data_IF_580701427479
#
_entry.id   IF_580701427479
#
_cell.length_a   1.000
_cell.length_b   1.000
_cell.length_c   1.000
_cell.angle_alpha   90.00
_cell.angle_beta   90.00
_cell.angle_gamma   90.00
#
_symmetry.space_group_name_H-M   'P 1'
#
loop_
_entity.id
_entity.type
_entity.pdbx_description
1 polymer ?
#
# COMPACT_ATOMS: atom_id res chain seq x y z
N UNK A 1 1.07 -55.70 -42.26
CA UNK A 1 0.43 -55.61 -41.62
C UNK A 1 1.12 -55.09 -39.94
N UNK A 2 2.07 -55.30 -39.99
CA UNK A 2 2.97 -55.03 -38.52
C UNK A 2 3.30 -53.78 -38.13
N UNK A 3 3.78 -52.87 -39.46
CA UNK A 3 4.01 -51.31 -38.85
C UNK A 3 3.18 -50.85 -38.69
N UNK A 4 1.83 -50.86 -38.30
CA UNK A 4 0.64 -50.01 -37.83
C UNK A 4 1.19 -50.01 -36.10
N UNK A 5 1.02 -51.09 -35.23
CA UNK A 5 1.58 -51.25 -33.89
C UNK A 5 2.33 -50.52 -33.17
N UNK A 6 3.38 -50.15 -33.78
CA UNK A 6 4.52 -49.30 -32.72
C UNK A 6 4.61 -47.62 -33.07
N UNK A 7 3.34 -47.42 -33.75
CA UNK A 7 2.98 -46.16 -33.59
C UNK A 7 2.77 -45.42 -32.55
N UNK A 8 1.86 -46.14 -31.73
CA UNK A 8 1.02 -45.83 -30.31
C UNK A 8 2.01 -46.51 -29.02
N UNK A 9 3.15 -46.18 -29.20
CA UNK A 9 4.35 -46.72 -27.70
C UNK A 9 4.85 -45.09 -28.04
N UNK A 10 4.93 -43.66 -28.44
CA UNK A 10 5.51 -42.36 -27.96
C UNK A 10 4.50 -42.25 -26.97
N UNK A 11 5.17 -42.03 -26.21
CA UNK A 11 4.39 -41.24 -25.02
C UNK A 11 4.07 -40.07 -25.47
N UNK A 12 2.82 -39.15 -25.29
CA UNK A 12 2.05 -38.39 -25.61
C UNK A 12 2.93 -37.10 -25.04
N UNK A 13 3.08 -36.64 -25.79
CA UNK A 13 4.07 -35.20 -25.05
C UNK A 13 3.31 -34.35 -24.02
N UNK A 14 4.10 -34.48 -22.79
CA UNK A 14 3.62 -34.18 -21.23
C UNK A 14 2.97 -33.22 -21.69
N UNK A 15 1.74 -33.12 -21.32
CA UNK A 15 0.80 -32.14 -21.56
C UNK A 15 0.47 -31.58 -20.63
N UNK A 16 1.26 -30.68 -20.01
CA UNK A 16 1.14 -30.26 -18.37
C UNK A 16 2.48 -28.93 -18.26
N UNK A 17 3.29 -29.33 -18.74
CA UNK A 17 4.56 -28.40 -18.55
C UNK A 17 4.09 -26.59 -19.41
N UNK A 18 3.23 -26.48 -18.55
CA UNK A 18 3.30 -24.79 -18.93
C UNK A 18 4.24 -23.87 -19.03
N UNK A 19 4.86 -24.19 -20.01
CA UNK A 19 6.14 -23.11 -20.21
C UNK A 19 5.79 -21.88 -20.05
N UNK A 20 6.18 -21.09 -18.82
CA UNK A 20 6.29 -19.46 -18.43
C UNK A 20 7.16 -18.72 -19.51
N UNK A 21 6.32 -17.61 -19.72
CA UNK A 21 7.12 -16.22 -20.36
C UNK A 21 8.37 -15.94 -19.10
N UNK A 22 9.44 -15.66 -19.77
CA UNK A 22 9.87 -16.56 -20.63
C UNK A 22 11.11 -17.18 -20.24
N UNK A 23 11.33 -18.21 -19.48
CA UNK A 23 12.83 -18.87 -18.70
C UNK A 23 12.17 -20.21 -17.40
N UNK A 24 10.99 -21.20 -18.42
CA UNK A 24 10.40 -22.01 -17.42
C UNK A 24 9.23 -21.91 -16.32
N UNK A 25 9.21 -22.88 -15.44
CA UNK A 25 8.25 -23.32 -14.56
C UNK A 25 8.07 -21.95 -13.76
N UNK A 26 6.39 -21.49 -14.07
CA UNK A 26 6.11 -19.91 -13.87
C UNK A 26 5.81 -20.04 -12.41
N UNK A 27 5.74 -21.10 -11.34
CA UNK A 27 5.67 -20.90 -10.77
C UNK A 27 6.52 -21.11 -9.30
N UNK A 28 6.35 -19.66 -8.58
CA UNK A 28 7.41 -19.49 -7.68
C UNK A 28 7.05 -20.57 -6.32
N UNK A 29 8.62 -20.53 -5.83
CA UNK A 29 8.93 -21.81 -4.68
C UNK A 29 8.48 -20.37 -3.77
N UNK A 30 8.04 -20.42 -2.24
CA UNK A 30 8.56 -20.37 -1.38
C UNK A 30 9.77 -19.57 -0.66
N UNK A 31 10.58 -20.03 -1.43
CA UNK A 31 12.05 -19.68 -1.31
C UNK A 31 12.41 -17.93 -2.11
N UNK A 32 12.00 -18.52 -3.18
CA UNK A 32 12.22 -17.27 -4.43
C UNK A 32 11.04 -15.97 -4.46
N UNK A 33 10.18 -16.63 -3.88
CA UNK A 33 9.29 -15.36 -3.53
C UNK A 33 9.72 -14.58 -2.37
N UNK A 34 10.52 -14.88 -1.07
CA UNK A 34 10.86 -14.10 -0.26
C UNK A 34 12.11 -13.83 -0.60
N UNK A 35 13.32 -14.43 -1.17
CA UNK A 35 14.19 -13.51 -1.99
C UNK A 35 13.73 -12.67 -2.52
N UNK A 36 13.06 -12.68 -3.86
CA UNK A 36 12.59 -12.05 -4.73
C UNK A 36 12.24 -10.45 -4.11
N UNK A 37 11.21 -10.61 -2.53
CA UNK A 37 10.75 -10.09 -2.13
C UNK A 37 11.63 -8.78 -0.69
N UNK A 38 12.69 -9.59 -0.58
CA UNK A 38 13.67 -9.17 0.56
C UNK A 38 14.39 -8.02 -0.83
N UNK A 39 14.92 -8.47 -1.81
CA UNK A 39 15.54 -7.56 -2.95
C UNK A 39 14.41 -6.57 -3.45
N UNK A 40 13.63 -6.54 -3.91
CA UNK A 40 12.54 -5.70 -3.92
C UNK A 40 12.66 -4.49 -2.55
N UNK A 41 12.39 -5.10 -1.38
CA UNK A 41 12.11 -4.20 0.05
C UNK A 41 13.55 -3.29 -0.01
N UNK A 42 14.63 -4.25 -0.29
CA UNK A 42 15.76 -4.19 -0.04
C UNK A 42 16.27 -2.40 -1.54
N UNK A 43 16.01 -2.93 -2.35
CA UNK A 43 15.83 -1.50 -3.48
C UNK A 43 15.01 -0.50 -3.18
N UNK A 44 13.85 -0.98 -2.94
CA UNK A 44 12.67 0.49 -2.41
C UNK A 44 13.17 0.96 -1.42
N UNK A 45 13.78 0.60 -0.21
CA UNK A 45 14.32 1.23 0.98
C UNK A 45 15.82 2.04 0.60
N UNK A 46 16.58 1.63 -0.45
CA UNK A 46 17.73 2.02 -0.68
C UNK A 46 17.24 3.30 -1.63
N UNK A 47 15.98 3.11 -2.46
CA UNK A 47 15.91 4.24 -2.82
C UNK A 47 14.92 5.55 -2.15
N UNK A 48 14.48 5.11 -1.45
CA UNK A 48 14.27 6.20 0.07
C UNK A 48 15.31 6.88 0.42
N UNK A 49 16.18 6.14 0.57
CA UNK A 49 17.22 6.39 1.68
C UNK A 49 17.68 7.78 0.75
N UNK A 50 18.28 6.92 -0.39
CA UNK A 50 18.92 7.97 -1.17
C UNK A 50 18.32 9.42 -1.87
N UNK A 51 16.65 9.39 -1.55
CA UNK A 51 15.95 10.26 -2.11
C UNK A 51 16.28 11.26 -0.85
N UNK A 52 16.19 10.82 0.42
CA UNK A 52 16.66 11.43 1.39
C UNK A 52 17.40 11.92 2.01
N UNK A 53 18.60 11.68 1.51
CA UNK A 53 20.12 12.39 1.32
C UNK A 53 20.35 12.86 0.53
N UNK A 54 19.79 12.64 -0.65
CA UNK A 54 20.09 14.23 -2.04
C UNK A 54 19.25 15.44 -1.49
N UNK A 55 18.19 15.12 -0.64
CA UNK A 55 17.11 16.31 -0.68
C UNK A 55 17.17 16.66 0.88
N UNK A 56 18.08 17.01 1.47
CA UNK A 56 17.58 17.48 2.84
C UNK A 56 16.25 18.44 2.91
N UNK A 57 15.32 17.61 3.58
CA UNK A 57 14.72 18.44 4.55
C UNK A 57 12.76 18.18 3.27
N UNK A 58 13.51 16.72 1.93
CA UNK A 58 12.32 16.14 1.97
C UNK A 58 11.36 15.22 3.31
N UNK A 59 10.31 15.52 2.85
CA UNK A 59 9.58 14.73 3.65
C UNK A 59 8.75 13.55 3.15
N UNK A 60 8.22 12.37 4.01
CA UNK A 60 7.37 11.57 3.28
C UNK A 60 5.58 11.32 3.72
N UNK A 61 4.70 10.63 2.69
CA UNK A 61 3.75 10.77 3.49
C UNK A 61 3.72 9.73 4.90
N UNK A 62 4.48 9.12 4.69
CA UNK A 62 4.39 8.54 6.25
C UNK A 62 4.85 9.31 7.40
N UNK A 63 5.67 10.37 7.15
CA UNK A 63 6.65 10.89 8.38
C UNK A 63 4.91 12.35 8.51
N UNK A 64 3.78 12.56 8.01
CA UNK A 64 2.78 12.92 8.47
C UNK A 64 2.26 12.25 9.67
N UNK A 65 1.54 11.14 9.24
CA UNK A 65 1.15 10.42 10.19
C UNK A 65 1.61 9.88 11.65
N UNK A 66 2.93 9.47 11.26
CA UNK A 66 4.25 9.64 12.34
C UNK A 66 4.33 10.68 13.45
N UNK A 67 4.70 11.64 12.61
CA UNK A 67 4.40 13.36 13.51
C UNK A 67 3.05 12.92 14.39
N UNK A 68 1.85 12.75 13.59
CA UNK A 68 0.33 13.01 14.01
C UNK A 68 0.20 11.99 15.66
N UNK A 69 1.11 10.97 15.07
CA UNK A 69 0.99 9.83 16.24
C UNK A 69 1.77 10.10 17.50
N UNK A 70 2.91 11.14 17.30
CA UNK A 70 3.82 11.25 18.17
C UNK A 70 3.43 12.11 19.34
N UNK A 71 2.68 13.51 18.58
CA UNK A 71 1.84 14.50 19.20
C UNK A 71 0.50 13.85 20.04
N UNK A 72 -0.10 13.04 19.48
CA UNK A 72 -1.59 12.49 19.78
C UNK A 72 -0.55 11.89 20.87
N UNK A 73 -0.13 10.82 21.07
CA UNK A 73 0.78 10.54 22.39
C UNK A 73 1.39 11.81 23.35
N UNK A 74 1.88 12.44 23.03
CA UNK A 74 2.00 13.80 23.98
C UNK A 74 1.06 14.27 24.00
N UNK A 75 -0.56 14.02 24.03
CA UNK A 75 -1.48 14.78 24.85
C UNK A 75 -1.70 15.62 23.39
N UNK A 76 -1.33 16.17 22.60
CA UNK A 76 -1.48 17.59 21.26
C UNK A 76 -2.19 16.76 20.09
N UNK A 77 -2.99 17.86 19.91
CA UNK A 77 -3.81 17.95 18.74
C UNK A 77 -2.83 18.08 17.60
N UNK A 78 -2.83 17.28 16.81
CA UNK A 78 -1.63 17.21 15.75
C UNK A 78 -2.50 18.14 14.28
N UNK A 79 -3.60 18.30 13.96
CA UNK A 79 -4.14 19.27 12.81
C UNK A 79 -3.74 20.36 12.51
N UNK A 80 -3.56 21.21 14.29
CA UNK A 80 -3.59 22.14 13.99
C UNK A 80 -2.03 22.91 13.95
N UNK A 81 -0.65 21.94 13.97
CA UNK A 81 0.59 21.56 13.74
C UNK A 81 0.74 21.00 12.56
N UNK A 82 0.51 21.21 11.43
CA UNK A 82 0.84 20.25 10.22
C UNK A 82 0.24 21.35 9.40
N UNK A 83 1.25 22.05 8.23
CA UNK A 83 0.63 23.04 7.12
C UNK A 83 2.13 24.07 7.16
N UNK A 84 1.35 24.80 6.15
CA UNK A 84 2.74 26.01 5.39
C UNK A 84 3.00 26.77 7.19
N UNK A 85 4.42 26.75 7.38
CA UNK A 85 5.02 27.35 8.61
C UNK A 85 4.39 26.87 9.81
N UNK A 86 4.12 25.70 9.87
CA UNK A 86 3.80 25.33 11.38
C UNK A 86 4.75 24.41 11.42
N UNK A 87 4.68 23.72 12.83
CA UNK A 87 5.63 22.83 13.30
C UNK A 87 6.04 21.91 12.86
N UNK A 88 5.39 21.23 11.84
CA UNK A 88 5.51 20.21 10.72
C UNK A 88 5.18 21.09 9.48
N UNK A 89 5.86 21.80 8.98
CA UNK A 89 6.58 22.10 8.05
C UNK A 89 5.88 21.34 6.74
N UNK A 90 4.12 21.46 6.33
CA UNK A 90 4.04 20.76 4.61
C UNK A 90 3.09 21.38 3.87
N UNK A 91 3.31 21.51 2.97
CA UNK A 91 2.55 22.29 2.08
C UNK A 91 0.96 22.26 2.23
N UNK A 92 0.54 21.76 2.68
CA UNK A 92 -1.19 21.02 2.82
C UNK A 92 -1.39 20.90 4.03
N UNK A 93 -2.70 20.59 4.98
CA UNK A 93 -3.30 20.30 6.52
C UNK A 93 -2.93 18.86 6.50
N UNK A 94 -3.43 18.66 7.33
CA UNK A 94 -2.95 17.04 7.78
C UNK A 94 -4.05 16.41 7.72
N UNK A 95 -4.65 15.88 6.59
CA UNK A 95 -5.93 14.93 5.69
C UNK A 95 -6.13 13.64 6.56
N UNK A 96 -4.70 13.18 7.09
CA UNK A 96 -5.12 11.65 7.64
C UNK A 96 -6.00 11.56 8.98
N UNK A 97 -6.87 10.58 8.79
CA UNK A 97 -8.01 10.53 10.09
C UNK A 97 -6.64 9.96 11.18
N UNK A 98 -7.44 10.30 12.24
CA UNK A 98 -6.70 9.85 13.35
C UNK A 98 -6.41 8.28 13.59
N UNK A 99 -6.88 7.68 13.25
CA UNK A 99 -6.99 5.79 12.86
C UNK A 99 -5.54 5.81 12.53
N UNK A 100 -5.16 6.61 11.63
CA UNK A 100 -3.84 6.36 10.68
C UNK A 100 -2.30 6.93 11.88
N UNK A 101 -2.81 7.33 12.57
CA UNK A 101 -1.57 7.79 13.58
C UNK A 101 -1.89 6.90 14.37
N UNK A 102 -2.98 6.16 14.85
CA UNK A 102 -2.80 4.61 15.67
C UNK A 102 -2.51 3.39 15.15
N UNK A 103 -2.61 3.28 14.03
CA UNK A 103 -2.17 2.32 12.85
C UNK A 103 -0.15 2.71 13.05
N UNK A 104 -0.04 3.40 13.10
CA UNK A 104 1.61 3.64 12.99
C UNK A 104 2.49 4.07 14.19
N UNK A 105 1.41 3.59 15.56
CA UNK A 105 2.41 3.76 16.67
C UNK A 105 3.18 2.92 17.21
N UNK A 106 3.25 1.79 16.49
CA UNK A 106 4.51 1.16 16.73
C UNK A 106 6.00 1.02 15.92
N UNK A 107 6.00 2.56 15.11
CA UNK A 107 6.84 2.88 14.93
C UNK A 107 7.85 4.18 15.22
N UNK A 108 6.46 4.75 16.31
CA UNK A 108 6.71 5.86 16.91
C UNK A 108 8.37 5.96 17.48
N UNK A 109 8.96 4.68 17.84
CA UNK A 109 9.94 4.34 18.76
C UNK A 109 11.22 4.47 17.91
N UNK A 110 11.39 4.84 16.91
CA UNK A 110 12.00 4.52 15.68
C UNK A 110 12.27 6.39 15.09
N UNK A 111 13.59 6.46 14.43
CA UNK A 111 13.52 8.56 14.09
C UNK A 111 12.59 8.36 13.16
N UNK A 112 12.14 9.20 12.63
CA UNK A 112 11.52 9.37 11.22
C UNK A 112 12.00 8.74 10.21
N UNK A 113 13.43 8.91 9.33
CA UNK A 113 14.32 8.15 8.52
C UNK A 113 13.83 6.68 8.60
N UNK A 114 13.88 5.93 10.46
CA UNK A 114 14.52 5.00 10.26
C UNK A 114 12.86 4.12 10.33
N UNK A 115 11.86 5.04 10.60
CA UNK A 115 10.37 4.42 10.40
C UNK A 115 9.93 4.71 9.30
N UNK A 116 10.24 5.69 8.63
CA UNK A 116 10.04 5.64 7.17
C UNK A 116 10.33 4.43 6.18
N UNK A 117 11.67 3.81 6.52
CA UNK A 117 12.58 2.65 5.71
C UNK A 117 11.68 1.59 5.96
N UNK A 118 11.58 1.12 7.56
CA UNK A 118 10.89 0.39 8.04
C UNK A 118 9.50 0.08 7.34
N UNK A 119 8.67 1.17 7.47
CA UNK A 119 7.14 1.05 6.49
C UNK A 119 7.40 0.97 5.11
N UNK A 120 7.99 1.20 4.48
CA UNK A 120 9.10 1.01 2.86
C UNK A 120 9.39 -0.42 3.19
N UNK A 121 10.24 -1.13 3.71
CA UNK A 121 10.64 -2.34 3.74
C UNK A 121 9.75 -3.51 3.87
N UNK A 122 8.89 -3.01 5.07
CA UNK A 122 7.63 -3.86 5.09
C UNK A 122 6.68 -4.29 3.98
N UNK A 123 6.00 -2.65 3.60
CA UNK A 123 4.68 -2.89 2.70
C UNK A 123 5.38 -3.22 1.46
N UNK A 124 6.69 -2.68 0.83
CA UNK A 124 7.26 -3.49 -0.50
C UNK A 124 7.39 -4.75 -0.40
N UNK A 125 8.12 -5.81 0.68
CA UNK A 125 8.05 -7.19 0.77
C UNK A 125 6.83 -7.95 0.98
N UNK A 126 5.73 -7.23 1.39
CA UNK A 126 4.61 -8.04 2.00
C UNK A 126 3.64 -7.59 0.32
N UNK A 127 3.83 -6.82 0.13
CA UNK A 127 3.19 -6.55 -1.49
C UNK A 127 3.74 -7.42 -2.60
N UNK A 128 5.26 -7.24 -2.70
CA UNK A 128 5.59 -8.46 -3.66
C UNK A 128 5.48 -9.89 -3.38
N UNK A 129 5.88 -10.36 -2.19
CA UNK A 129 5.38 -11.69 -1.57
C UNK A 129 4.10 -11.89 -1.72
N UNK A 130 2.83 -11.17 -2.33
CA UNK A 130 1.67 -11.40 -2.16
C UNK A 130 1.45 -11.63 -4.06
N UNK A 131 2.04 -10.63 -4.25
CA UNK A 131 2.08 -10.72 -6.18
C UNK A 131 2.79 -11.69 -6.77
N UNK A 132 3.53 -12.36 -6.10
CA UNK A 132 4.06 -13.74 -6.86
C UNK A 132 3.60 -14.92 -5.82
N UNK A 133 2.33 -14.45 -5.77
CA UNK A 133 2.18 -16.12 -5.24
C UNK A 133 1.69 -17.35 -5.69
N UNK A 134 1.00 -16.57 -7.23
CA UNK A 134 0.75 -17.58 -8.47
C UNK A 134 1.98 -17.86 -9.67
N UNK A 135 2.66 -16.19 -9.72
CA UNK A 135 3.37 -16.48 -10.42
C UNK A 135 4.34 -15.00 -11.01
N UNK A 136 5.18 -14.96 -11.75
CA UNK A 136 6.26 -13.72 -11.84
C UNK A 136 5.79 -12.72 -13.25
N UNK A 137 4.61 -12.97 -13.80
CA UNK A 137 4.13 -12.11 -14.30
C UNK A 137 3.43 -10.50 -13.82
N UNK A 138 3.43 -10.39 -12.74
CA UNK A 138 2.87 -9.07 -11.91
C UNK A 138 4.57 -8.16 -11.89
N UNK A 139 5.85 -8.95 -11.65
CA UNK A 139 6.99 -8.12 -11.14
C UNK A 139 7.32 -6.98 -12.43
N UNK A 140 6.73 -6.83 -13.34
CA UNK A 140 6.78 -5.62 -14.17
C UNK A 140 6.02 -4.28 -13.27
N UNK A 141 5.19 -4.46 -12.25
CA UNK A 141 4.55 -3.64 -11.92
C UNK A 141 5.89 -2.97 -10.79
N UNK A 142 6.80 -3.58 -10.43
CA UNK A 142 7.97 -2.61 -9.74
C UNK A 142 8.30 -1.76 -10.43
N UNK A 143 8.68 -1.85 -12.13
CA UNK A 143 9.52 -0.65 -12.95
C UNK A 143 8.31 0.06 -13.01
N UNK A 144 7.64 0.13 -12.53
CA UNK A 144 6.56 1.62 -12.88
C UNK A 144 6.94 2.75 -11.87
N UNK A 145 6.36 3.99 -12.95
CA UNK A 145 6.55 4.65 -12.07
C UNK A 145 5.71 5.36 -11.02
N UNK A 146 4.43 4.87 -10.90
CA UNK A 146 3.43 4.55 -9.57
C UNK A 146 4.23 4.06 -7.95
N UNK A 147 5.02 2.94 -8.67
CA UNK A 147 5.71 1.93 -7.37
C UNK A 147 6.55 2.66 -7.18
N UNK A 148 7.93 3.01 -8.23
CA UNK A 148 9.07 4.11 -7.29
C UNK A 148 8.47 5.19 -6.66
N UNK A 149 7.70 5.98 -6.97
CA UNK A 149 6.69 7.07 -6.51
C UNK A 149 6.38 6.73 -4.91
N UNK A 150 5.83 5.86 -4.90
CA UNK A 150 4.86 5.34 -3.98
C UNK A 150 6.28 4.38 -2.67
N UNK A 151 7.36 4.14 -3.06
CA UNK A 151 8.34 3.49 -2.21
C UNK A 151 8.84 4.98 -1.87
N UNK A 152 9.52 6.04 -2.60
CA UNK A 152 9.78 6.67 -2.16
C UNK A 152 9.65 8.08 -1.49
N UNK A 153 7.86 7.53 -1.65
CA UNK A 153 7.14 8.93 -0.66
C UNK A 153 6.54 8.11 0.43
N UNK A 154 7.26 7.15 1.07
CA UNK A 154 6.45 5.87 1.59
C UNK A 154 4.96 6.30 1.62
N UNK A 155 4.63 5.75 0.91
CA UNK A 155 2.60 5.78 0.42
C UNK A 155 2.21 4.13 0.93
N UNK A 156 1.35 4.47 1.75
CA UNK A 156 0.52 3.49 2.07
C UNK A 156 -0.58 2.90 0.98
N UNK A 157 -0.35 2.91 0.02
CA UNK A 157 -0.38 2.09 -1.47
C UNK A 157 -0.01 0.50 -1.55
N UNK A 158 1.11 0.31 -0.98
CA UNK A 158 0.93 -1.13 -1.62
C UNK A 158 0.97 -2.13 -0.47
N UNK A 159 0.72 -1.75 0.94
CA UNK A 159 0.22 -2.36 2.09
C UNK A 159 -1.07 -2.82 1.69
N UNK A 160 -1.90 -1.91 1.06
CA UNK A 160 -3.11 -1.83 1.24
C UNK A 160 -3.83 -2.57 -0.21
N UNK A 161 -3.36 -2.43 -0.89
CA UNK A 161 -3.08 -3.10 -2.49
C UNK A 161 -2.54 -4.77 -1.91
N UNK A 162 -1.62 -5.28 -0.83
CA UNK A 162 -1.25 -6.90 -0.57
C UNK A 162 -2.23 -6.81 -0.24
N UNK A 163 -3.51 -6.21 0.86
CA UNK A 163 -4.49 -6.81 1.47
C UNK A 163 -5.34 -7.76 0.52
N UNK A 164 -5.13 -7.73 -0.72
CA UNK A 164 -6.12 -8.38 -2.37
C UNK A 164 -5.90 -9.76 -1.77
N UNK A 165 -4.09 -10.20 -1.50
CA UNK A 165 -3.83 -11.51 -1.45
C UNK A 165 -3.75 -12.09 -0.06
N UNK A 166 -3.58 -11.03 0.66
CA UNK A 166 -2.93 -11.38 2.70
C UNK A 166 -4.23 -10.75 3.53
N UNK A 167 -5.52 -11.23 3.62
CA UNK A 167 -6.21 -10.54 4.19
C UNK A 167 -6.16 -9.65 5.18
N UNK A 168 -5.20 -10.32 6.22
CA UNK A 168 -4.90 -9.35 7.78
C UNK A 168 -4.06 -8.07 7.28
N UNK A 169 -3.82 -7.82 6.65
CA UNK A 169 -3.41 -6.69 6.23
C UNK A 169 -4.63 -5.54 5.62
N UNK A 170 -5.84 -5.55 5.77
CA UNK A 170 -6.97 -4.83 5.88
C UNK A 170 -7.03 -4.25 7.04
N UNK A 171 -6.39 -4.69 8.37
CA UNK A 171 -6.26 -4.05 9.52
C UNK A 171 -5.70 -2.75 9.17
N UNK A 172 -5.38 -2.14 8.19
CA UNK A 172 -4.80 -0.54 7.51
C UNK A 172 -6.02 -0.09 6.96
N UNK A 173 -7.15 -0.62 7.00
CA UNK A 173 -7.94 0.09 5.78
C UNK A 173 -8.64 1.41 5.98
N UNK A 174 -8.52 1.32 7.86
CA UNK A 174 -9.21 2.47 8.11
C UNK A 174 -7.98 4.03 8.03
N UNK A 175 -6.77 3.82 7.59
CA UNK A 175 -5.44 4.74 7.70
C UNK A 175 -5.90 5.36 5.80
N UNK A 176 -6.24 4.97 5.17
CA UNK A 176 -6.57 5.16 3.90
C UNK A 176 -7.58 4.82 3.87
N UNK A 177 -9.66 5.51 4.21
CA UNK A 177 -10.15 4.87 3.91
C UNK A 177 -10.46 4.99 2.64
N UNK A 178 -10.32 6.21 1.94
CA UNK A 178 -10.49 6.25 0.37
C UNK A 178 -9.79 5.52 -0.13
N UNK A 179 -9.06 5.09 0.25
CA UNK A 179 -7.87 3.57 -0.48
C UNK A 179 -8.91 2.59 -0.63
N UNK A 180 -8.96 2.23 0.52
CA UNK A 180 -8.88 1.16 1.27
C UNK A 180 -10.24 0.56 0.88
N UNK A 181 -11.09 1.56 0.49
CA UNK A 181 -12.70 1.45 0.01
C UNK A 181 -12.45 0.74 -1.26
N UNK A 182 -11.51 1.60 -2.22
CA UNK A 182 -11.55 0.77 -3.58
C UNK A 182 -11.36 -0.50 -3.69
N UNK A 183 -9.96 -0.79 -2.72
CA UNK A 183 -9.25 -1.95 -3.10
C UNK A 183 -10.31 -3.34 -2.27
N UNK A 184 -11.19 -2.90 -1.26
CA UNK A 184 -12.05 -3.51 -0.59
C UNK A 184 -13.17 -4.05 -1.33
N UNK A 185 -14.21 -2.83 -2.16
CA UNK A 185 -14.61 -2.85 -3.22
C UNK A 185 -14.44 -4.43 -4.36
N UNK A 186 -13.66 -4.56 -4.71
CA UNK A 186 -12.99 -5.33 -5.56
C UNK A 186 -12.25 -6.68 -5.30
N UNK A 187 -12.15 -7.04 -3.35
CA UNK A 187 -11.91 -7.96 -3.54
C UNK A 187 -12.86 -9.39 -3.29
N UNK A 188 -12.08 -10.58 -3.57
CA UNK A 188 -13.77 -11.66 -3.21
C UNK A 188 -13.59 -11.91 -2.08
N UNK A 189 -12.24 -11.70 -1.48
CA UNK A 189 -12.04 -11.89 0.34
C UNK A 189 -13.25 -11.65 1.33
N UNK A 190 -13.86 -12.74 1.40
CA UNK A 190 -15.25 -12.08 2.87
C UNK A 190 -14.08 -11.60 4.53
N UNK A 191 -13.01 -12.88 4.11
CA UNK A 191 -12.20 -12.26 5.26
C UNK A 191 -11.63 -10.93 5.86
N UNK A 192 -11.03 -10.51 4.64
CA UNK A 192 -10.86 -9.24 3.94
C UNK A 192 -11.84 -7.92 4.95
N UNK A 193 -12.79 -7.94 4.38
CA UNK A 193 -14.01 -6.92 4.09
C UNK A 193 -14.30 -7.40 5.80
N UNK A 194 -14.34 -8.33 6.43
CA UNK A 194 -14.40 -8.90 8.07
C UNK A 194 -13.25 -8.55 9.10
N UNK A 195 -11.98 -8.46 8.63
CA UNK A 195 -10.72 -7.70 9.30
C UNK A 195 -10.94 -6.13 9.00
N UNK A 196 -10.97 -5.85 7.89
CA UNK A 196 -11.27 -4.38 7.73
C UNK A 196 -12.49 -3.84 9.00
N UNK A 197 -13.45 -3.99 9.08
CA UNK A 197 -14.70 -4.03 9.61
C UNK A 197 -14.18 -3.78 11.34
N UNK A 198 -14.03 -4.78 11.66
CA UNK A 198 -13.16 -4.74 13.12
C UNK A 198 -12.21 -4.02 13.39
N UNK A 199 -10.96 -3.90 12.78
CA UNK A 199 -10.08 -3.51 12.97
C UNK A 199 -10.20 -1.70 13.00
N UNK A 200 -11.04 -1.33 11.86
CA UNK A 200 -11.67 0.07 12.32
C UNK A 200 -12.23 0.12 13.10
N UNK A 201 -13.46 -0.20 13.55
CA UNK A 201 -13.80 -0.26 15.03
C UNK A 201 -12.15 0.36 16.29
N UNK A 202 -11.77 -1.18 16.30
CA UNK A 202 -10.59 -0.52 16.81
C UNK A 202 -9.87 0.40 17.09
N UNK A 203 -9.56 0.85 15.61
CA UNK A 203 -8.67 2.02 15.49
C UNK A 203 -9.79 3.23 15.86
N UNK A 204 -10.91 3.18 15.56
CA UNK A 204 -11.53 4.77 15.79
C UNK A 204 -11.85 4.64 17.42
N UNK A 205 -12.17 3.85 17.94
CA UNK A 205 -12.29 3.29 19.10
C UNK A 205 -10.74 4.41 20.20
N UNK A 206 -9.57 3.49 19.44
CA UNK A 206 -8.18 4.13 19.82
C UNK A 206 -7.87 5.25 19.47
N UNK A 207 -8.46 5.85 18.88
CA UNK A 207 -7.85 7.43 18.05
C UNK A 207 -8.90 8.45 18.88
N UNK A 208 -10.54 7.65 18.90
CA UNK A 208 -11.41 8.70 19.72
C UNK A 208 -11.00 8.92 21.32
N UNK A 209 -10.25 7.68 21.79
CA UNK A 209 -9.70 8.33 23.14
C UNK A 209 -8.49 8.78 23.99
N UNK A 210 -7.67 8.98 22.44
CA UNK A 210 -6.29 10.13 22.30
C UNK A 210 -7.09 10.93 22.01
N UNK A 211 -8.01 11.54 20.59
CA UNK A 211 -8.36 12.68 20.20
C UNK A 211 -9.53 12.79 19.99
N UNK A 212 -10.60 12.80 21.35
CA UNK A 212 -12.26 13.00 21.53
C UNK A 212 -12.54 14.24 19.80
N UNK A 213 -11.95 14.80 19.49
CA UNK A 213 -12.32 15.87 18.77
C UNK A 213 -11.64 15.78 17.60
N UNK A 214 -10.94 14.77 17.14
CA UNK A 214 -10.65 14.42 16.03
C UNK A 214 -11.32 14.74 14.54
N UNK A 215 -12.37 14.00 14.78
CA UNK A 215 -13.01 13.79 13.58
C UNK A 215 -13.92 14.95 13.24
N UNK A 216 -14.24 16.13 13.84
CA UNK A 216 -14.59 17.65 13.65
C UNK A 216 -13.24 18.08 12.96
N UNK A 217 -12.27 18.14 13.50
CA UNK A 217 -11.46 19.03 12.97
C UNK A 217 -10.75 18.31 11.48
N UNK A 218 -10.77 17.18 11.49
CA UNK A 218 -10.24 16.60 9.98
C UNK A 218 -11.26 16.70 9.63
N UNK A 219 -12.73 16.86 9.15
CA UNK A 219 -13.70 17.22 8.71
C UNK A 219 -13.95 18.57 8.02
N UNK A 220 -13.53 19.24 9.15
CA UNK A 220 -13.29 20.77 8.85
C UNK A 220 -11.81 21.18 7.77
N UNK A 221 -11.00 20.32 8.06
CA UNK A 221 -9.52 20.57 7.30
C UNK A 221 -10.11 19.88 5.59
N UNK A 222 -10.80 18.90 5.62
CA UNK A 222 -10.98 18.22 4.54
C UNK A 222 -12.21 19.51 3.56
N UNK A 223 -12.80 20.11 4.25
CA UNK A 223 -13.96 21.00 3.83
C UNK A 223 -13.09 22.39 3.43
N UNK A 224 -12.30 22.93 4.30
CA UNK A 224 -11.22 23.64 3.52
C UNK A 224 -10.21 23.42 2.57
N UNK A 225 -9.61 22.32 2.53
CA UNK A 225 -8.07 21.77 1.80
C UNK A 225 -8.70 21.25 0.61
N UNK A 226 -10.07 21.80 -0.49
CA UNK A 226 -10.29 21.15 -1.32
C UNK A 226 -9.35 21.57 -2.73
N UNK A 227 -9.32 22.60 -2.88
CA UNK A 227 -8.31 23.30 -3.88
C UNK A 227 -7.34 22.65 -4.95
N UNK A 228 -6.53 22.06 -3.91
CA UNK A 228 -5.68 21.18 -4.97
C UNK A 228 -5.97 19.30 -5.18
N UNK A 229 -7.24 18.88 -4.13
CA UNK A 229 -7.36 17.67 -4.67
C UNK A 229 -8.14 17.46 -5.32
N UNK A 230 -8.34 17.48 -6.52
CA UNK A 230 -9.67 17.07 -7.53
C UNK A 230 -9.66 16.16 -7.51
N UNK A 231 -10.33 15.30 -7.93
CA UNK A 231 -10.78 14.01 -8.15
C UNK A 231 -10.75 13.35 -9.25
N UNK A 232 -9.84 12.27 -10.19
CA UNK A 232 -9.57 12.32 -11.52
C UNK A 232 -10.66 11.78 -12.30
N UNK A 233 -12.03 11.60 -11.63
CA UNK A 233 -13.39 11.92 -12.48
C UNK A 233 -13.88 13.42 -13.10
N UNK A 234 -13.31 14.56 -12.41
CA UNK A 234 -13.57 15.43 -12.58
C UNK A 234 -12.26 16.62 -13.39
N UNK A 235 -11.51 16.14 -14.23
CA UNK A 235 -10.40 16.18 -14.90
C UNK A 235 -11.32 16.09 -16.28
N UNK A 236 -10.50 16.92 -17.34
CA UNK A 236 -10.64 16.37 -18.46
C UNK A 236 -9.91 15.14 -19.08
N UNK A 237 -11.04 14.19 -19.95
CA UNK A 237 -11.22 12.84 -19.93
C UNK A 237 -11.52 12.14 -18.61
N UNK A 238 -11.52 12.98 -17.92
CA UNK A 238 -12.05 11.87 -16.46
C UNK A 238 -12.98 11.11 -16.12
N UNK A 239 -14.26 11.76 -16.83
CA UNK A 239 -14.94 10.58 -17.34
C UNK A 239 -15.03 9.36 -18.14
N UNK A 240 -13.96 9.22 -18.84
CA UNK A 240 -13.53 8.00 -19.30
C UNK A 240 -12.23 6.89 -18.06
N UNK A 241 -12.34 7.50 -16.99
CA UNK A 241 -11.75 6.56 -15.90
C UNK A 241 -12.92 5.89 -15.43
N UNK A 242 -14.49 6.01 -15.43
CA UNK A 242 -15.58 5.45 -15.36
C UNK A 242 -15.92 4.54 -15.84
N UNK A 243 -15.60 4.11 -17.67
CA UNK A 243 -15.68 2.82 -18.06
C UNK A 243 -14.92 1.74 -17.62
N UNK A 244 -13.67 2.18 -16.24
CA UNK A 244 -13.07 1.02 -15.88
C UNK A 244 -13.99 0.57 -14.93
N UNK A 245 -14.82 0.65 -14.42
CA UNK A 245 -15.81 0.28 -13.82
C UNK A 245 -16.67 -0.74 -13.99
N UNK A 246 -17.12 -0.63 -15.43
CA UNK A 246 -17.87 -1.68 -15.97
C UNK A 246 -16.80 -2.32 -16.15
N UNK A 247 -15.73 -2.68 -16.06
CA UNK A 247 -14.71 -3.72 -16.44
C UNK A 247 -13.81 -4.20 -15.03
N UNK A 248 -14.34 -3.30 -14.01
CA UNK A 248 -14.18 -3.93 -12.15
C UNK A 248 -14.76 -5.44 -11.63
N UNK A 249 -14.52 -6.25 -12.76
CA UNK A 249 -14.57 -7.66 -11.77
C UNK A 249 -14.47 -8.79 -12.48
#
# INVERSE_FOLDING_TARGET
MERRLERDQQPLPEAGRRYGFPWGSNQPTKGQRIAVSLLIAGVAVLALLYRLSAHPGAKTDFDLVLFGARMMMAGRDPYPLVGPGLEFEWDFGLIYPATAFVAVLPFTILSMKMAAAAFVALSMFLLSYALTEDSWHRLPIFGSAAFVDSAISAQWSPIIIASLSLPMLAIFASAKPQLSFAILAGTRSKYAVVIAFFSTIILVGISLYFLPEWPQHWLHLLRADTGHMKAAVTQPFGAVVLLLVLRWR
#
